data_IF_687160843601
#
_entry.id   IF_687160843601
#
_cell.length_a   1.000
_cell.length_b   1.000
_cell.length_c   1.000
_cell.angle_alpha   90.00
_cell.angle_beta   90.00
_cell.angle_gamma   90.00
#
_symmetry.space_group_name_H-M   'P 1'
#
loop_
_entity.id
_entity.type
_entity.pdbx_description
1 polymer ?
#
# COMPACT_ATOMS: atom_id res chain seq x y z
N UNK A 1 30.71 -5.32 13.64
CA UNK A 1 31.36 -5.34 12.10
C UNK A 1 31.91 -3.94 11.81
N UNK A 2 33.14 -3.24 11.50
CA UNK A 2 33.87 -2.44 11.02
C UNK A 2 33.12 -1.18 10.15
N UNK A 3 33.01 -0.39 10.45
CA UNK A 3 32.29 0.89 9.41
C UNK A 3 32.97 1.83 8.68
N UNK A 4 33.36 1.97 7.60
CA UNK A 4 34.23 3.17 7.03
C UNK A 4 33.00 4.24 6.71
N UNK A 5 33.03 5.58 7.02
CA UNK A 5 32.26 6.49 6.64
C UNK A 5 32.77 7.10 5.64
N UNK A 6 34.16 7.11 5.14
CA UNK A 6 34.40 7.63 4.00
C UNK A 6 34.00 7.21 2.79
N UNK A 7 34.16 5.71 3.02
CA UNK A 7 33.39 4.94 1.99
C UNK A 7 31.93 5.02 1.71
N UNK A 8 31.32 5.07 3.38
CA UNK A 8 29.68 5.53 2.79
C UNK A 8 29.30 6.33 2.16
N UNK A 9 30.15 7.66 2.98
CA UNK A 9 29.73 9.23 2.29
C UNK A 9 30.50 9.16 0.63
N UNK A 10 31.25 8.79 0.32
CA UNK A 10 31.64 8.72 -1.41
C UNK A 10 30.77 8.30 -1.99
N UNK A 11 29.78 7.06 -1.82
CA UNK A 11 28.62 6.85 -2.51
C UNK A 11 27.65 7.58 -2.88
N UNK A 12 27.51 7.78 -1.43
CA UNK A 12 25.92 8.93 -1.23
C UNK A 12 26.32 10.25 -2.55
N UNK A 13 27.30 10.77 -1.84
CA UNK A 13 28.07 11.69 -2.95
C UNK A 13 27.92 11.56 -4.52
N UNK A 14 28.72 10.42 -4.88
CA UNK A 14 28.38 9.84 -6.11
C UNK A 14 26.57 9.36 -6.63
N UNK A 15 25.98 9.10 -5.93
CA UNK A 15 24.53 9.04 -5.98
C UNK A 15 23.95 10.52 -6.54
N UNK A 16 24.19 11.31 -5.61
CA UNK A 16 23.79 12.52 -5.66
C UNK A 16 24.41 13.58 -7.02
N UNK A 17 25.14 12.98 -7.19
CA UNK A 17 25.97 14.11 -8.44
C UNK A 17 24.78 13.52 -10.44
N UNK A 18 24.64 12.38 -9.65
CA UNK A 18 23.34 11.95 -10.47
C UNK A 18 22.29 12.57 -10.93
N UNK A 19 21.86 12.26 -12.20
CA UNK A 19 20.77 13.62 -12.51
C UNK A 19 19.62 12.56 -13.15
N UNK A 20 18.29 12.76 -12.73
CA UNK A 20 17.11 12.10 -13.54
C UNK A 20 16.74 12.03 -14.86
N UNK A 21 17.11 11.30 -15.17
CA UNK A 21 16.75 11.22 -17.19
C UNK A 21 15.46 11.12 -17.75
N UNK A 22 14.34 10.92 -16.53
CA UNK A 22 12.93 10.67 -17.64
C UNK A 22 11.94 11.23 -16.68
N UNK A 23 10.85 11.68 -17.03
CA UNK A 23 9.54 12.46 -15.82
C UNK A 23 9.62 14.04 -15.62
N UNK A 24 8.96 13.72 -14.51
CA UNK A 24 9.08 15.66 -14.35
C UNK A 24 10.14 16.20 -13.32
N UNK A 25 11.19 15.17 -13.13
CA UNK A 25 12.39 16.04 -12.57
C UNK A 25 13.44 15.44 -13.10
N UNK A 26 13.42 15.27 -14.64
CA UNK A 26 14.48 14.84 -15.92
C UNK A 26 14.81 16.46 -15.44
N UNK A 27 16.82 16.05 -15.78
CA UNK A 27 17.79 16.91 -15.47
C UNK A 27 17.73 17.58 -14.09
N UNK A 28 16.91 17.32 -12.89
CA UNK A 28 17.22 17.54 -12.01
C UNK A 28 17.76 17.13 -11.11
N UNK A 29 18.95 17.10 -10.09
CA UNK A 29 19.92 16.35 -9.24
C UNK A 29 19.31 15.29 -8.70
N UNK A 30 19.46 14.09 -8.66
CA UNK A 30 19.02 13.16 -7.81
C UNK A 30 19.54 13.17 -6.09
N UNK A 31 18.24 13.42 -4.88
CA UNK A 31 18.67 13.90 -3.69
C UNK A 31 17.98 12.39 -3.06
N UNK A 32 19.15 11.48 -2.73
CA UNK A 32 18.02 10.74 -1.58
C UNK A 32 17.70 11.07 -0.53
N UNK A 33 16.08 10.33 -0.33
CA UNK A 33 15.51 10.42 0.95
C UNK A 33 16.51 10.07 1.89
N UNK A 34 16.15 10.55 3.01
CA UNK A 34 16.71 10.24 4.80
C UNK A 34 16.85 8.10 4.32
N UNK A 35 15.89 7.33 4.38
CA UNK A 35 15.97 6.32 4.44
C UNK A 35 17.06 5.69 3.31
N UNK A 36 17.22 6.08 2.04
CA UNK A 36 17.78 5.84 1.09
C UNK A 36 18.94 6.05 1.30
N UNK A 37 19.44 7.13 1.69
CA UNK A 37 20.64 7.27 2.23
C UNK A 37 21.24 6.16 3.10
N UNK A 38 20.63 6.20 3.98
CA UNK A 38 20.97 4.78 5.26
C UNK A 38 21.09 3.74 4.75
N UNK A 39 20.38 2.90 3.81
CA UNK A 39 20.85 2.13 3.06
C UNK A 39 21.94 1.73 2.37
N UNK A 40 22.23 3.14 1.93
CA UNK A 40 23.58 3.47 0.65
C UNK A 40 24.57 3.15 1.74
N UNK A 41 24.67 4.15 2.80
CA UNK A 41 25.72 4.46 4.09
C UNK A 41 25.82 2.97 4.36
N UNK A 42 24.92 1.67 5.10
CA UNK A 42 24.77 0.45 5.48
C UNK A 42 25.13 -0.10 4.76
N UNK A 43 25.08 -0.35 3.77
CA UNK A 43 25.72 -1.36 2.05
C UNK A 43 27.14 -1.13 2.16
N UNK A 44 27.57 0.62 1.78
CA UNK A 44 28.68 0.56 1.37
C UNK A 44 30.02 0.87 2.36
N UNK A 45 29.27 1.44 3.60
CA UNK A 45 30.09 1.50 5.07
C UNK A 45 30.75 0.51 5.52
N UNK A 46 29.63 -1.13 5.53
CA UNK A 46 29.70 -1.87 6.05
C UNK A 46 30.95 -2.73 5.56
N UNK A 47 32.37 -2.48 6.17
CA UNK A 47 33.33 -3.51 5.45
C UNK A 47 33.66 -4.66 6.21
N UNK A 48 34.24 -5.23 5.68
CA UNK A 48 35.13 -6.86 6.08
C UNK A 48 36.35 -6.78 7.02
N UNK A 49 35.94 -7.34 8.25
CA UNK A 49 37.00 -7.12 9.28
C UNK A 49 38.67 -7.66 8.98
N UNK A 50 38.48 -9.00 8.41
CA UNK A 50 39.63 -9.42 8.14
C UNK A 50 40.58 -8.69 6.25
N UNK A 51 39.24 -7.77 5.95
CA UNK A 51 39.66 -7.06 4.42
C UNK A 51 38.80 -5.80 4.32
N UNK A 52 39.67 -4.73 5.37
CA UNK A 52 38.58 -3.27 5.20
C UNK A 52 38.58 -2.86 3.86
N UNK A 53 38.90 -3.43 2.92
CA UNK A 53 39.45 -2.41 1.25
C UNK A 53 38.00 -2.83 0.87
N UNK A 54 37.24 -4.19 1.01
CA UNK A 54 36.14 -4.64 1.00
C UNK A 54 34.63 -4.57 1.71
N UNK A 55 34.03 -4.40 1.01
CA UNK A 55 32.52 -4.18 1.79
C UNK A 55 32.39 -5.22 2.19
N UNK A 56 31.12 -5.81 3.00
CA UNK A 56 30.51 -6.94 3.47
C UNK A 56 30.03 -7.46 2.55
N UNK A 57 29.19 -6.56 2.04
CA UNK A 57 27.81 -7.51 1.26
C UNK A 57 28.49 -7.47 -0.37
N UNK A 58 28.04 -8.39 -0.97
CA UNK A 58 28.54 -8.71 -2.09
C UNK A 58 27.12 -8.71 -3.30
N UNK A 59 25.63 -9.07 -2.18
CA UNK A 59 24.71 -8.80 -2.57
C UNK A 59 23.71 -8.54 -2.03
N UNK A 60 22.55 -7.24 -2.23
CA UNK A 60 21.44 -6.55 -1.08
C UNK A 60 20.12 -7.28 -1.69
N UNK A 61 19.56 -7.64 -0.99
CA UNK A 61 18.16 -7.74 -1.46
C UNK A 61 17.24 -6.11 -0.56
N UNK A 62 17.06 -5.61 -1.83
CA UNK A 62 15.96 -4.66 -1.15
C UNK A 62 14.65 -4.84 -1.34
N UNK A 63 13.50 -5.12 -0.94
CA UNK A 63 11.99 -4.94 -1.00
C UNK A 63 11.08 -3.97 -0.39
N UNK A 64 11.20 -2.45 -1.45
CA UNK A 64 10.78 -1.82 -1.55
C UNK A 64 9.11 -1.98 -2.51
N UNK A 65 7.92 -1.70 -1.76
CA UNK A 65 6.85 -1.75 -1.90
C UNK A 65 6.71 -0.38 -2.61
N UNK A 66 6.39 -0.75 -4.41
CA UNK A 66 6.16 0.13 -4.83
C UNK A 66 5.19 1.37 -4.28
N UNK A 67 5.86 2.67 -4.02
CA UNK A 67 5.28 3.45 -4.21
C UNK A 67 4.71 3.59 -2.91
N UNK A 68 5.26 3.27 -1.98
CA UNK A 68 4.53 3.45 -0.42
C UNK A 68 3.54 4.93 -0.19
N UNK A 69 2.38 4.68 -0.30
CA UNK A 69 1.37 5.55 0.43
C UNK A 69 1.24 6.99 -0.10
N UNK A 70 1.63 7.23 -0.98
CA UNK A 70 1.79 8.88 -1.01
C UNK A 70 -0.04 9.15 -2.03
N UNK A 71 -0.58 8.85 -2.55
CA UNK A 71 -1.52 8.95 -2.78
C UNK A 71 -2.68 8.44 -2.77
N UNK A 72 -3.16 8.05 -1.21
CA UNK A 72 -4.16 7.84 -0.94
C UNK A 72 -4.63 9.18 0.12
N UNK A 73 -5.53 9.12 0.43
CA UNK A 73 -6.62 10.20 0.76
C UNK A 73 -6.37 9.72 2.94
N UNK A 74 -5.92 11.33 3.09
CA UNK A 74 -5.31 11.11 4.54
C UNK A 74 -6.18 9.96 5.82
N UNK A 75 -7.44 10.53 5.01
CA UNK A 75 -8.62 9.96 6.15
C UNK A 75 -9.09 8.37 5.64
N UNK A 76 -8.24 8.05 4.64
CA UNK A 76 -8.46 6.14 4.18
C UNK A 76 -8.12 5.60 5.66
N UNK A 77 -9.05 4.73 5.51
CA UNK A 77 -8.97 3.69 6.94
C UNK A 77 -8.17 2.59 6.61
N UNK A 78 -6.77 2.29 7.40
CA UNK A 78 -5.64 1.06 6.86
C UNK A 78 -6.01 0.24 8.51
N UNK A 79 -6.20 -1.19 8.00
CA UNK A 79 -6.37 -2.28 9.13
C UNK A 79 -4.69 -2.32 9.95
N UNK A 80 -4.61 -2.02 11.14
CA UNK A 80 -3.42 -2.09 11.32
C UNK A 80 -3.55 -3.47 12.51
N UNK A 81 -2.32 -4.00 13.08
CA UNK A 81 -2.51 -5.04 14.39
C UNK A 81 -3.17 -4.46 15.72
N UNK A 82 -3.40 -3.45 15.90
CA UNK A 82 -3.97 -2.75 17.10
C UNK A 82 -5.75 -1.86 16.66
N UNK A 83 -6.16 -2.36 15.33
CA UNK A 83 -7.34 -1.83 15.31
C UNK A 83 -7.04 -0.96 13.58
N UNK A 84 -8.23 -0.21 13.39
CA UNK A 84 -8.03 0.63 12.22
C UNK A 84 -7.13 2.06 12.77
N UNK A 85 -6.79 2.57 11.97
CA UNK A 85 -6.00 3.87 11.89
C UNK A 85 -6.44 4.78 10.42
N UNK A 86 -6.43 5.59 10.40
CA UNK A 86 -6.39 6.81 9.23
C UNK A 86 -4.92 6.60 8.37
N UNK A 87 -4.83 6.94 7.10
CA UNK A 87 -3.47 6.98 6.51
C UNK A 87 -2.76 7.74 6.89
N UNK A 88 -3.57 9.26 7.59
CA UNK A 88 -2.68 10.09 8.34
C UNK A 88 -2.19 9.97 9.56
N UNK A 89 -2.60 8.82 9.95
CA UNK A 89 -1.81 8.72 11.53
C UNK A 89 -1.09 7.61 11.94
N UNK A 90 -0.87 7.08 10.83
CA UNK A 90 0.64 5.94 10.27
C UNK A 90 1.75 6.56 10.97
N UNK A 91 2.16 5.58 11.63
CA UNK A 91 3.66 5.84 11.83
C UNK A 91 4.89 4.74 11.20
N UNK A 92 6.39 5.02 11.76
CA UNK A 92 7.07 4.18 10.98
C UNK A 92 7.18 3.06 12.64
N UNK A 93 6.88 1.94 11.84
CA UNK A 93 6.94 0.56 13.12
C UNK A 93 5.60 0.35 13.39
N UNK A 94 4.40 0.82 13.05
CA UNK A 94 3.02 0.43 13.11
C UNK A 94 3.29 -1.10 12.14
N UNK A 95 2.33 -1.86 12.04
CA UNK A 95 1.73 -3.17 11.48
C UNK A 95 0.57 -3.28 10.92
N UNK A 96 0.63 -3.58 9.50
CA UNK A 96 -0.12 -3.33 8.63
C UNK A 96 -0.26 -4.33 7.45
N UNK A 97 -0.98 -4.89 6.79
CA UNK A 97 -0.84 -6.31 6.33
C UNK A 97 -0.96 -5.77 4.81
N UNK A 98 -0.82 -6.96 3.93
CA UNK A 98 -0.33 -6.60 2.67
C UNK A 98 -1.22 -7.43 1.69
N UNK A 99 -1.23 -7.69 0.58
CA UNK A 99 -2.51 -8.39 0.06
C UNK A 99 -2.84 -9.90 0.17
N UNK A 100 -1.73 -10.88 0.44
CA UNK A 100 -1.98 -11.53 1.04
C UNK A 100 -2.25 -12.21 2.13
N UNK A 101 -2.57 -10.46 3.18
CA UNK A 101 -2.99 -10.85 4.55
C UNK A 101 -1.60 -10.49 5.29
N UNK A 102 -0.54 -11.01 5.23
CA UNK A 102 0.12 -11.09 6.20
C UNK A 102 1.15 -9.68 6.57
N UNK A 103 1.16 -9.75 8.16
CA UNK A 103 2.11 -8.26 8.65
C UNK A 103 3.10 -7.81 7.91
N UNK A 104 3.21 -7.18 7.85
CA UNK A 104 4.16 -6.12 7.33
C UNK A 104 4.45 -4.80 8.24
N UNK A 105 5.56 -4.19 8.07
CA UNK A 105 5.92 -2.60 9.04
C UNK A 105 5.76 -1.77 8.31
N UNK A 106 5.49 -0.36 8.68
CA UNK A 106 5.71 0.72 8.12
C UNK A 106 7.16 1.18 8.66
N UNK A 107 8.12 0.99 7.07
CA UNK A 107 8.92 1.66 7.49
C UNK A 107 9.76 2.92 7.32
N UNK A 108 8.47 4.15 6.71
CA UNK A 108 8.93 5.01 6.82
C UNK A 108 7.72 5.82 6.00
N UNK A 109 7.36 7.36 6.62
CA UNK A 109 6.43 8.07 5.60
C UNK A 109 6.78 8.97 4.62
N UNK A 110 6.05 9.11 4.09
CA UNK A 110 6.59 10.58 2.95
C UNK A 110 5.65 11.90 3.31
N UNK A 111 6.66 13.20 3.08
CA UNK A 111 5.38 14.16 2.61
C UNK A 111 3.90 14.47 2.64
N UNK A 112 3.06 14.79 3.06
CA UNK A 112 1.87 15.03 2.19
C UNK A 112 2.00 16.28 0.96
N UNK A 113 1.36 15.59 0.06
CA UNK A 113 0.88 16.52 -1.41
C UNK A 113 -0.37 16.80 -1.51
N UNK A 114 -0.49 18.09 -1.15
CA UNK A 114 -2.01 18.84 -0.97
C UNK A 114 -2.13 19.30 -2.67
N UNK A 115 -0.77 19.09 -3.41
CA UNK A 115 -1.35 19.71 -4.88
C UNK A 115 -1.62 18.69 -5.79
N UNK A 116 -1.45 17.41 -5.71
CA UNK A 116 -2.18 15.89 -6.31
C UNK A 116 -3.74 16.06 -6.90
N UNK A 117 -3.87 15.95 -8.03
CA UNK A 117 -5.52 16.06 -8.46
C UNK A 117 -5.40 14.55 -8.00
N UNK A 118 -6.71 14.41 -7.20
CA UNK A 118 -7.63 12.85 -6.26
C UNK A 118 -8.60 12.56 -7.20
N UNK A 119 -8.66 11.81 -7.22
CA UNK A 119 -10.09 11.36 -7.89
C UNK A 119 -11.08 10.04 -7.26
N UNK A 120 -12.14 9.96 -6.96
CA UNK A 120 -12.82 9.37 -5.93
C UNK A 120 -13.06 7.63 -7.10
N UNK A 121 -12.65 6.72 -6.22
CA UNK A 121 -13.41 5.34 -7.13
C UNK A 121 -14.19 5.05 -5.77
N UNK A 122 -15.61 4.77 -6.62
CA UNK A 122 -16.52 4.07 -6.21
C UNK A 122 -16.54 2.74 -6.60
N UNK A 123 -16.58 1.68 -5.69
CA UNK A 123 -17.08 0.25 -5.83
C UNK A 123 -18.47 -0.31 -6.19
N UNK A 124 -18.27 -1.30 -6.36
CA UNK A 124 -19.57 -1.95 -7.23
C UNK A 124 -20.85 -2.17 -5.46
N UNK A 125 -20.36 -2.14 -4.63
CA UNK A 125 -21.09 -2.41 -3.22
C UNK A 125 -21.46 -0.52 -2.75
N UNK A 126 -21.05 0.43 -3.64
CA UNK A 126 -21.31 1.34 -2.94
C UNK A 126 -20.23 2.07 -2.37
N UNK A 127 -19.12 1.64 -1.93
CA UNK A 127 -18.00 2.07 -1.13
C UNK A 127 -17.00 2.85 -2.03
N UNK A 128 -16.42 3.77 -1.55
CA UNK A 128 -15.50 4.48 -2.35
C UNK A 128 -14.37 4.94 -1.53
N UNK A 129 -13.47 5.50 -2.27
CA UNK A 129 -11.47 5.75 -2.07
C UNK A 129 -11.26 6.72 -2.68
N UNK A 130 -10.47 7.90 -1.74
CA UNK A 130 -10.18 8.69 -2.84
C UNK A 130 -8.58 8.44 -3.04
N UNK A 131 -8.12 8.55 -4.33
CA UNK A 131 -6.74 8.09 -4.88
C UNK A 131 -6.27 9.62 -5.25
N UNK A 132 -5.18 9.47 -5.53
CA UNK A 132 -4.31 10.44 -6.33
C UNK A 132 -3.69 9.63 -7.76
N UNK A 133 -3.64 10.73 -8.68
CA UNK A 133 -3.59 10.11 -10.26
C UNK A 133 -2.52 9.87 -10.29
N UNK A 134 -1.35 9.48 -9.70
CA UNK A 134 -0.43 8.44 -10.06
C UNK A 134 -0.69 7.05 -8.57
N UNK A 135 -1.56 7.59 -7.80
CA UNK A 135 -1.79 5.74 -7.11
C UNK A 135 -1.70 4.67 -8.08
N UNK A 136 -1.20 3.91 -8.16
CA UNK A 136 -0.81 2.34 -8.55
C UNK A 136 -1.93 1.16 -8.25
N UNK A 137 -2.58 0.64 -8.79
CA UNK A 137 -3.37 -0.44 -8.67
C UNK A 137 -3.12 -1.89 -9.29
N UNK A 138 -3.23 -3.01 -8.99
CA UNK A 138 -3.07 -3.98 -9.16
C UNK A 138 -4.83 -4.31 -9.40
N UNK A 139 -4.81 -4.53 -11.25
CA UNK A 139 -5.95 -4.67 -11.78
C UNK A 139 -6.17 -5.69 -12.81
N UNK A 140 -7.32 -6.32 -12.98
CA UNK A 140 -7.41 -7.19 -13.77
C UNK A 140 -8.73 -6.39 -14.93
N UNK A 141 -8.11 -6.14 -16.01
CA UNK A 141 -8.52 -5.76 -17.49
C UNK A 141 -9.70 -6.18 -17.60
N UNK A 142 -11.07 -6.13 -18.06
CA UNK A 142 -12.08 -7.02 -18.65
C UNK A 142 -11.47 -7.21 -20.01
N UNK A 143 -12.21 -8.15 -20.35
CA UNK A 143 -12.18 -7.98 -21.87
C UNK A 143 -10.26 -8.44 -22.61
N UNK A 144 -9.15 -8.56 -21.57
CA UNK A 144 -8.04 -8.66 -21.93
C UNK A 144 -7.78 -9.80 -21.36
N UNK A 145 -8.46 -11.01 -21.34
CA UNK A 145 -8.19 -12.51 -20.76
C UNK A 145 -7.91 -12.23 -19.57
N UNK A 146 -8.57 -11.61 -18.52
CA UNK A 146 -8.42 -11.31 -17.42
C UNK A 146 -6.54 -10.95 -16.54
N UNK A 147 -6.02 -10.85 -17.45
CA UNK A 147 -4.51 -10.33 -17.13
C UNK A 147 -4.31 -9.45 -15.93
N UNK A 148 -3.78 -9.47 -14.88
CA UNK A 148 -3.36 -8.67 -14.09
C UNK A 148 -2.80 -7.61 -14.46
N UNK A 149 -2.80 -6.50 -13.91
CA UNK A 149 -1.72 -5.38 -14.77
C UNK A 149 -1.39 -4.36 -13.81
N UNK A 150 -0.45 -3.61 -13.51
CA UNK A 150 -0.46 -2.58 -12.69
C UNK A 150 -1.06 -1.21 -13.31
N UNK A 151 -2.01 0.03 -13.03
CA UNK A 151 -2.17 0.84 -14.14
C UNK A 151 -2.52 2.20 -12.70
N UNK A 152 -2.19 3.32 -13.27
CA UNK A 152 -2.25 4.54 -12.57
C UNK A 152 -4.17 4.70 -12.28
N UNK A 153 -3.83 5.27 -10.89
CA UNK A 153 -5.75 6.24 -11.06
C UNK A 153 -5.79 6.81 -12.38
N UNK A 154 -5.30 7.58 -12.81
CA UNK A 154 -5.38 8.48 -14.17
C UNK A 154 -5.35 7.29 -15.57
N UNK A 155 -4.50 6.43 -15.38
CA UNK A 155 -5.23 5.40 -16.59
C UNK A 155 -6.27 4.90 -16.72
N UNK A 156 -6.74 4.21 -15.00
CA UNK A 156 -8.03 3.05 -14.84
C UNK A 156 -9.20 4.96 -15.34
N UNK A 157 -8.92 6.13 -15.23
CA UNK A 157 -9.99 7.22 -15.39
C UNK A 157 -9.64 7.20 -16.88
N UNK A 158 -8.75 7.62 -17.26
CA UNK A 158 -8.99 7.40 -18.87
C UNK A 158 -9.63 6.39 -19.61
N UNK A 159 -9.54 5.20 -19.28
CA UNK A 159 -9.78 4.08 -19.72
C UNK A 159 -11.33 3.72 -19.92
N UNK A 160 -11.80 4.25 -18.75
CA UNK A 160 -13.30 4.35 -18.06
C UNK A 160 -14.05 4.79 -18.66
N UNK A 161 -13.02 6.44 -18.74
CA UNK A 161 -13.80 7.77 -20.01
C UNK A 161 -14.18 7.25 -21.27
N UNK A 162 -12.97 6.67 -21.58
CA UNK A 162 -12.66 6.14 -23.14
C UNK A 162 -14.26 5.06 -23.61
N UNK A 163 -14.40 4.32 -22.41
CA UNK A 163 -14.91 3.39 -22.70
C UNK A 163 -16.74 3.76 -22.64
N UNK A 164 -16.88 4.67 -21.58
CA UNK A 164 -18.16 5.19 -21.92
C UNK A 164 -18.59 5.62 -22.49
N UNK A 165 -17.85 6.40 -23.15
CA UNK A 165 -18.20 7.49 -24.72
C UNK A 165 -18.21 6.92 -25.36
N UNK A 166 -17.61 5.06 -25.62
CA UNK A 166 -18.13 4.38 -27.22
C UNK A 166 -19.47 3.81 -26.71
N UNK A 167 -19.80 3.78 -25.59
CA UNK A 167 -20.95 2.83 -25.18
C UNK A 167 -22.17 3.86 -24.72
N UNK A 168 -22.05 5.02 -25.36
CA UNK A 168 -23.01 5.92 -24.38
C UNK A 168 -24.94 5.78 -24.90
N UNK A 169 -25.44 5.04 -23.97
CA UNK A 169 -27.02 5.06 -24.10
C UNK A 169 -27.08 3.66 -24.23
N UNK A 170 -26.16 2.94 -23.72
CA UNK A 170 -26.06 1.55 -24.17
C UNK A 170 -26.75 1.04 -22.50
N UNK A 171 -27.09 -0.66 -22.36
CA UNK A 171 -26.87 -1.25 -21.21
C UNK A 171 -25.62 -1.55 -20.60
N UNK A 172 -24.15 -1.24 -21.60
CA UNK A 172 -23.28 -1.49 -21.32
C UNK A 172 -22.24 -0.05 -20.29
N UNK A 173 -23.04 1.14 -20.59
CA UNK A 173 -22.29 2.40 -20.09
C UNK A 173 -21.97 2.55 -18.92
N UNK A 174 -22.84 2.19 -17.70
CA UNK A 174 -22.36 1.33 -16.10
C UNK A 174 -21.09 0.37 -16.42
N UNK A 175 -20.63 -0.29 -17.05
CA UNK A 175 -19.87 -1.24 -16.73
C UNK A 175 -18.21 -1.03 -16.38
N UNK A 176 -17.97 -1.65 -15.24
CA UNK A 176 -16.60 -1.69 -15.00
C UNK A 176 -15.49 -2.30 -15.70
N UNK A 177 -14.10 -1.11 -16.06
CA UNK A 177 -13.71 -1.35 -16.87
C UNK A 177 -12.16 -2.24 -16.36
N UNK A 178 -12.02 -2.49 -15.46
CA UNK A 178 -11.56 -2.64 -15.03
C UNK A 178 -11.65 -3.71 -13.08
N UNK A 179 -11.41 -4.92 -13.00
CA UNK A 179 -11.38 -5.26 -11.07
C UNK A 179 -10.67 -5.00 -10.52
N UNK A 180 -10.70 -4.26 -9.31
CA UNK A 180 -9.62 -4.62 -8.09
C UNK A 180 -9.69 -5.79 -7.51
N UNK A 181 -8.49 -6.89 -7.63
CA UNK A 181 -9.05 -7.93 -6.59
C UNK A 181 -9.11 -7.58 -5.14
N UNK A 182 -9.53 -8.21 -4.77
CA UNK A 182 -9.78 -8.23 -2.83
C UNK A 182 -8.66 -9.08 -2.25
N UNK A 183 -8.20 -8.44 -0.74
CA UNK A 183 -7.14 -8.81 -0.92
C UNK A 183 -7.58 -10.25 0.43
N UNK A 184 -6.65 -11.10 0.59
CA UNK A 184 -7.09 -12.11 1.45
C UNK A 184 -7.83 -12.10 3.11
N UNK A 185 -7.92 -13.33 3.63
CA UNK A 185 -7.99 -12.20 5.11
C UNK A 185 -6.74 -11.75 5.86
N UNK A 186 -6.88 -11.22 6.85
CA UNK A 186 -6.28 -10.64 7.44
C UNK A 186 -5.45 -11.82 8.32
N UNK A 187 -4.26 -12.04 8.69
CA UNK A 187 -3.45 -13.02 9.52
C UNK A 187 -3.42 -11.91 10.66
N UNK A 188 -4.67 -11.96 11.89
CA UNK A 188 -4.55 -11.19 13.28
C UNK A 188 -3.98 -12.20 14.16
N UNK A 189 -3.43 -12.19 15.01
CA UNK A 189 -2.97 -12.56 16.21
C UNK A 189 -4.58 -13.17 16.90
N UNK A 190 -4.53 -14.52 17.00
CA UNK A 190 -5.17 -14.71 17.86
C UNK A 190 -5.94 -13.97 19.55
N UNK A 191 -6.86 -14.39 19.43
CA UNK A 191 -7.77 -13.42 20.58
C UNK A 191 -8.82 -14.46 20.80
N UNK A 192 -8.54 -14.28 22.51
CA UNK A 192 -10.01 -14.69 23.34
C UNK A 192 -11.27 -14.17 22.70
N UNK A 193 -12.30 -14.39 21.85
CA UNK A 193 -13.53 -13.63 22.02
C UNK A 193 -14.86 -13.65 23.13
N UNK A 194 -15.43 -12.49 23.17
CA UNK A 194 -16.63 -12.75 24.19
C UNK A 194 -17.41 -13.69 23.46
N UNK A 195 -18.06 -13.81 22.19
CA UNK A 195 -18.74 -14.36 21.47
C UNK A 195 -18.13 -15.24 20.69
N UNK A 196 -18.89 -16.48 20.22
CA UNK A 196 -18.02 -17.62 18.81
C UNK A 196 -18.08 -16.71 17.58
N UNK A 197 -17.16 -16.06 16.81
CA UNK A 197 -17.66 -15.53 15.74
C UNK A 197 -18.68 -16.02 14.46
N UNK A 198 -18.88 -17.29 14.53
CA UNK A 198 -19.92 -18.00 13.58
C UNK A 198 -21.26 -17.81 14.64
N UNK A 199 -21.29 -17.39 16.26
CA UNK A 199 -22.79 -16.86 16.62
C UNK A 199 -22.87 -15.56 15.89
N UNK A 200 -21.21 -14.70 16.11
CA UNK A 200 -21.52 -13.25 15.62
C UNK A 200 -22.13 -12.99 14.71
N UNK A 201 -21.42 -13.88 13.48
CA UNK A 201 -21.81 -13.92 11.73
C UNK A 201 -23.55 -13.93 11.63
N UNK A 202 -23.35 -15.08 12.31
CA UNK A 202 -25.13 -15.67 12.04
C UNK A 202 -25.79 -14.42 12.43
N UNK A 203 -26.21 -14.14 13.63
CA UNK A 203 -26.45 -13.06 14.64
C UNK A 203 -26.76 -11.54 13.38
N UNK A 204 -25.32 -11.17 12.70
CA UNK A 204 -25.15 -10.32 12.04
C UNK A 204 -26.48 -10.70 10.55
N UNK A 205 -26.23 -11.78 9.96
CA UNK A 205 -26.52 -12.14 9.01
C UNK A 205 -28.05 -12.08 8.86
N UNK A 206 -28.51 -12.59 10.03
CA UNK A 206 -30.31 -12.80 10.49
C UNK A 206 -30.80 -11.62 10.79
N UNK A 207 -30.03 -10.43 11.35
CA UNK A 207 -30.44 -9.70 12.10
C UNK A 207 -31.11 -9.88 13.44
N UNK A 208 -30.51 -10.95 14.29
CA UNK A 208 -31.61 -11.06 15.59
C UNK A 208 -30.03 -11.05 16.60
N UNK A 209 -30.17 -10.35 17.38
CA UNK A 209 -28.66 -10.55 18.63
C UNK A 209 -29.73 -11.74 19.55
N UNK A 210 -28.71 -11.92 19.73
CA UNK A 210 -28.80 -13.28 21.02
C UNK A 210 -28.17 -12.45 22.40
N UNK A 211 -29.04 -12.65 23.49
CA UNK A 211 -28.12 -12.00 24.67
C UNK A 211 -28.62 -13.23 25.57
N UNK A 212 -27.22 -13.48 26.21
CA UNK A 212 -26.97 -14.51 27.05
C UNK A 212 -27.45 -13.70 28.56
N UNK A 213 -28.76 -14.52 29.18
CA UNK A 213 -29.70 -14.04 30.54
C UNK A 213 -29.40 -15.35 31.18
N UNK A 214 -28.67 -15.28 32.47
CA UNK A 214 -28.75 -16.37 33.14
C UNK A 214 -28.19 -18.01 32.74
N UNK A 215 -27.63 -18.07 31.85
CA UNK A 215 -26.84 -18.94 31.17
C UNK A 215 -27.56 -19.41 29.84
N UNK A 216 -29.21 -18.92 29.73
CA UNK A 216 -29.89 -19.01 28.22
C UNK A 216 -29.70 -18.24 27.43
N UNK A 217 -29.54 -18.69 26.16
CA UNK A 217 -28.81 -17.92 24.90
C UNK A 217 -30.56 -17.12 24.80
N UNK A 218 -31.17 -15.84 24.57
CA UNK A 218 -32.54 -15.57 24.40
C UNK A 218 -32.34 -14.82 22.96
N UNK A 219 -33.34 -14.81 22.25
CA UNK A 219 -33.37 -13.91 21.20
C UNK A 219 -34.00 -12.74 21.45
N UNK A 220 -33.05 -11.40 20.99
CA UNK A 220 -33.83 -10.26 21.26
C UNK A 220 -34.83 -10.15 20.08
N UNK A 221 -35.55 -9.00 20.66
CA UNK A 221 -36.54 -8.54 19.74
C UNK A 221 -35.79 -7.42 18.93
#
# INVERSE_FOLDING_TARGET
MPYDEHKASRVVDFVQCLRHTKGEFHGKPFALLPWQEKIVRDVFGTVREEHPDMRQYSQVYIEIGKKNGKQLSLDTPIPTSDGWKSMGELQVGDTVFDEAGQACHVIGLSEVDATEQCYRITFRDGSHLDAGERHLWAVQVVNNGNRSKILTTGDIYKKTLAYRQRHQGTVDEKRSVVRIPVARPLNLQERELPLDPYVYGYSLGKGVIWTNIGGTWKQGK
#
